data_IF_211288775386
#
_entry.id   IF_211288775386
#
_cell.length_a   1.000
_cell.length_b   1.000
_cell.length_c   1.000
_cell.angle_alpha   90.00
_cell.angle_beta   90.00
_cell.angle_gamma   90.00
#
_symmetry.space_group_name_H-M   'P 1'
#
loop_
_entity.id
_entity.type
_entity.pdbx_description
1 polymer ?
#
# COMPACT_ATOMS: atom_id res chain seq x y z
N UNK A 1 -22.16 -3.61 -42.21
CA UNK A 1 -22.62 -2.98 -41.48
C UNK A 1 -21.78 -3.24 -40.03
N UNK A 2 -20.30 -2.99 -40.42
CA UNK A 2 -19.41 -3.85 -39.27
C UNK A 2 -17.85 -2.53 -39.34
N UNK A 3 -18.27 -1.17 -38.67
CA UNK A 3 -17.00 -0.53 -38.62
C UNK A 3 -17.08 0.27 -37.81
N UNK A 4 -18.37 0.13 -36.63
CA UNK A 4 -18.75 0.83 -35.78
C UNK A 4 -18.05 1.01 -34.08
N UNK A 5 -17.28 -0.36 -34.11
CA UNK A 5 -17.35 -0.93 -32.44
C UNK A 5 -16.13 -0.65 -32.13
N UNK A 6 -15.21 -0.27 -33.36
CA UNK A 6 -13.55 0.48 -32.59
C UNK A 6 -13.38 1.90 -32.07
N UNK A 7 -14.47 2.37 -31.79
CA UNK A 7 -13.94 3.46 -31.15
C UNK A 7 -15.00 4.17 -29.96
N UNK A 8 -15.19 2.75 -29.13
CA UNK A 8 -15.64 2.84 -27.61
C UNK A 8 -14.42 2.06 -27.03
N UNK A 9 -13.35 1.82 -27.39
CA UNK A 9 -12.01 1.19 -26.66
C UNK A 9 -11.25 2.20 -26.70
N UNK A 10 -11.08 3.27 -26.69
CA UNK A 10 -9.94 4.34 -27.04
C UNK A 10 -10.02 5.41 -25.66
N UNK A 11 -11.62 5.42 -24.91
CA UNK A 11 -11.69 6.48 -24.01
C UNK A 11 -11.51 5.42 -22.37
N UNK A 12 -10.71 4.28 -22.07
CA UNK A 12 -10.62 3.85 -20.85
C UNK A 12 -9.53 3.61 -20.64
N UNK A 13 -8.30 4.26 -20.99
CA UNK A 13 -6.44 4.55 -20.37
C UNK A 13 -6.74 5.95 -19.84
N UNK A 14 -7.56 6.94 -19.34
CA UNK A 14 -7.32 7.96 -18.31
C UNK A 14 -6.74 7.12 -16.64
N UNK A 15 -5.72 7.45 -17.11
CA UNK A 15 -4.55 7.16 -15.72
C UNK A 15 -4.72 8.42 -14.88
N UNK A 16 -5.68 8.66 -14.04
CA UNK A 16 -5.48 9.82 -13.11
C UNK A 16 -4.05 10.17 -12.41
N UNK A 17 -3.22 10.26 -12.77
CA UNK A 17 -2.24 10.35 -12.42
C UNK A 17 -2.29 11.77 -11.45
N UNK A 18 -2.25 11.44 -10.24
CA UNK A 18 -2.17 12.14 -9.21
C UNK A 18 -1.00 13.14 -9.08
N UNK A 19 -1.60 14.29 -9.94
CA UNK A 19 -0.54 15.26 -10.12
C UNK A 19 0.38 15.61 -8.27
N UNK A 20 1.55 15.56 -8.00
CA UNK A 20 2.43 15.59 -7.14
C UNK A 20 2.34 17.59 -7.49
N UNK A 21 1.86 18.34 -6.57
CA UNK A 21 2.41 19.62 -6.82
C UNK A 21 3.86 20.07 -6.66
N UNK A 22 4.46 20.09 -7.33
CA UNK A 22 6.06 20.44 -7.55
C UNK A 22 6.46 22.19 -6.69
N UNK A 23 5.44 22.64 -6.34
CA UNK A 23 5.25 24.02 -5.96
C UNK A 23 4.71 24.15 -4.56
N UNK A 24 5.03 24.98 -3.42
CA UNK A 24 4.30 25.37 -2.20
C UNK A 24 3.23 25.85 -2.52
N UNK A 25 1.95 26.00 -1.97
CA UNK A 25 0.65 27.04 -2.52
C UNK A 25 0.94 27.78 -1.20
N UNK A 26 0.83 29.35 -2.21
CA UNK A 26 0.64 30.55 -1.07
C UNK A 26 -0.41 30.79 -0.59
N UNK A 27 -0.61 30.63 0.74
CA UNK A 27 -1.94 31.48 0.92
C UNK A 27 -1.52 32.54 1.49
N UNK A 28 -2.62 33.82 0.97
CA UNK A 28 -2.45 34.80 1.52
C UNK A 28 -3.83 35.31 2.48
N UNK A 29 -3.07 35.68 3.63
CA UNK A 29 -4.03 35.75 4.81
C UNK A 29 -4.09 37.34 4.88
N UNK A 30 -5.03 38.14 4.42
CA UNK A 30 -5.44 39.99 4.78
C UNK A 30 -5.60 39.72 6.10
N UNK A 31 -4.81 40.54 6.97
CA UNK A 31 -4.28 40.92 8.35
C UNK A 31 -5.56 41.79 8.47
N UNK A 32 -6.79 42.25 8.83
CA UNK A 32 -7.67 43.43 8.99
C UNK A 32 -6.96 45.06 9.77
N UNK A 33 -5.83 44.49 10.71
CA UNK A 33 -5.98 46.09 11.22
C UNK A 33 -4.43 46.78 10.53
N UNK A 34 -3.63 45.90 10.18
CA UNK A 34 -2.34 46.53 9.19
C UNK A 34 -1.96 46.08 8.09
N UNK A 35 -1.96 46.76 7.20
CA UNK A 35 -2.03 47.18 5.46
C UNK A 35 -0.76 46.00 5.14
N UNK A 36 -0.54 44.96 5.78
CA UNK A 36 0.77 44.22 5.18
C UNK A 36 0.54 42.77 5.12
N UNK A 37 0.53 42.34 3.66
CA UNK A 37 0.25 41.21 3.30
C UNK A 37 1.24 40.08 3.92
N UNK A 38 0.88 38.92 4.78
CA UNK A 38 1.95 37.72 4.91
C UNK A 38 2.03 37.18 4.60
N UNK A 39 2.71 36.00 3.46
CA UNK A 39 2.76 34.96 2.79
C UNK A 39 3.21 33.85 3.75
N UNK A 40 2.52 32.92 4.12
CA UNK A 40 3.01 31.31 4.46
C UNK A 40 3.21 30.92 3.09
N UNK A 41 4.56 30.16 3.31
CA UNK A 41 5.13 29.32 2.31
C UNK A 41 5.39 27.97 3.13
N UNK A 42 4.35 26.98 2.68
CA UNK A 42 4.49 25.75 3.30
C UNK A 42 5.67 24.76 2.17
N UNK A 43 6.61 24.59 3.09
CA UNK A 43 7.34 23.76 1.95
C UNK A 43 7.39 22.49 1.97
N UNK A 44 7.50 21.71 0.71
CA UNK A 44 7.10 20.10 0.73
C UNK A 44 8.17 19.45 1.60
N UNK A 45 8.29 18.93 2.28
CA UNK A 45 9.36 17.75 2.72
C UNK A 45 10.21 17.69 2.30
N UNK A 46 11.54 18.15 2.10
CA UNK A 46 12.26 17.29 1.13
C UNK A 46 13.10 15.84 2.33
N UNK A 47 12.69 14.64 1.33
CA UNK A 47 13.42 13.23 1.78
C UNK A 47 14.65 13.11 1.33
N UNK A 48 15.60 13.91 2.31
CA UNK A 48 17.47 13.45 1.90
C UNK A 48 17.64 12.05 2.14
N UNK A 49 17.73 11.44 0.88
CA UNK A 49 18.02 9.88 0.58
C UNK A 49 19.67 9.76 0.33
N UNK A 50 20.75 9.65 1.16
CA UNK A 50 21.65 9.85 1.16
C UNK A 50 22.20 8.16 0.10
N UNK A 51 22.77 8.55 -0.46
CA UNK A 51 23.60 7.51 -1.90
C UNK A 51 24.35 6.19 -0.71
N UNK A 52 23.41 5.58 -0.47
CA UNK A 52 24.57 3.75 0.21
C UNK A 52 25.35 3.65 -0.44
N UNK A 53 26.50 4.00 0.47
CA UNK A 53 27.78 2.97 0.22
C UNK A 53 27.38 1.70 0.15
N UNK A 54 28.07 0.29 -0.66
CA UNK A 54 27.97 -0.41 -0.45
C UNK A 54 29.38 -1.60 -0.27
N UNK A 55 29.78 -2.21 0.59
CA UNK A 55 30.53 -2.49 1.34
C UNK A 55 31.41 -4.07 0.01
N UNK A 56 30.74 -4.21 -0.62
CA UNK A 56 30.49 -5.02 -1.87
C UNK A 56 29.65 -4.95 -2.94
N UNK A 57 30.04 -5.44 -3.94
CA UNK A 57 28.69 -5.72 -5.32
C UNK A 57 27.56 -7.04 -4.75
N UNK A 58 27.98 -8.01 -3.90
CA UNK A 58 26.70 -8.76 -3.49
C UNK A 58 25.96 -7.60 -2.81
N UNK A 59 25.92 -7.07 -1.85
CA UNK A 59 25.33 -6.07 -0.84
C UNK A 59 24.01 -5.32 -1.79
N UNK A 60 25.26 -4.87 -2.49
CA UNK A 60 24.46 -4.22 -4.05
C UNK A 60 23.80 -4.79 -4.34
N UNK A 61 23.52 -5.84 -5.05
CA UNK A 61 22.72 -6.60 -5.50
C UNK A 61 21.41 -6.71 -4.84
N UNK A 62 21.92 -7.66 -4.00
CA UNK A 62 20.67 -7.53 -2.97
C UNK A 62 19.78 -6.43 -2.52
N UNK A 63 20.24 -5.37 -2.55
CA UNK A 63 20.05 -4.48 -2.50
C UNK A 63 18.79 -3.65 -3.14
N UNK A 64 19.49 -3.53 -4.14
CA UNK A 64 18.14 -3.62 -5.76
C UNK A 64 17.55 -4.68 -6.26
N UNK A 65 17.50 -5.69 -5.93
CA UNK A 65 16.79 -6.65 -5.93
C UNK A 65 15.65 -6.76 -4.92
N UNK A 66 15.83 -5.84 -3.43
CA UNK A 66 15.24 -5.13 -2.35
C UNK A 66 14.11 -4.34 -3.03
N UNK A 67 14.52 -3.70 -3.79
CA UNK A 67 14.10 -2.34 -4.20
C UNK A 67 13.13 -2.70 -5.47
N UNK A 68 13.37 -4.22 -6.14
CA UNK A 68 12.39 -4.31 -7.28
C UNK A 68 11.47 -4.98 -6.78
N UNK A 69 11.83 -5.65 -5.92
CA UNK A 69 10.55 -6.43 -5.04
C UNK A 69 9.53 -6.08 -4.57
N UNK A 70 10.17 -4.70 -4.11
CA UNK A 70 9.24 -3.66 -3.16
C UNK A 70 8.55 -2.65 -4.52
N UNK A 71 8.90 -2.41 -5.49
CA UNK A 71 8.13 -2.25 -6.77
C UNK A 71 6.89 -3.18 -7.15
N UNK A 72 7.14 -4.37 -6.95
CA UNK A 72 6.39 -4.94 -7.55
C UNK A 72 4.99 -5.34 -6.61
N UNK A 73 5.61 -5.45 -5.44
CA UNK A 73 4.29 -5.77 -4.80
C UNK A 73 4.02 -4.14 -3.87
N UNK A 74 4.44 -3.39 -4.27
CA UNK A 74 3.69 -2.09 -3.57
C UNK A 74 2.47 -1.62 -4.33
N UNK A 75 1.94 -2.28 -5.45
CA UNK A 75 0.26 -2.02 -5.74
C UNK A 75 -0.60 -3.02 -5.35
N UNK A 76 -0.24 -3.91 -4.78
CA UNK A 76 -1.10 -5.01 -3.58
C UNK A 76 -0.92 -4.25 -2.19
N UNK A 77 -0.08 -3.91 -2.00
CA UNK A 77 -0.17 -3.57 -0.33
C UNK A 77 -0.81 -1.73 -0.42
N UNK A 78 -1.20 -1.14 -1.60
CA UNK A 78 -1.96 0.09 -1.60
C UNK A 78 -3.50 -0.30 -1.57
N UNK A 79 -3.55 -1.31 -2.73
CA UNK A 79 -4.86 -1.93 -2.68
C UNK A 79 -5.76 -2.84 -1.65
N UNK A 80 -5.21 -3.28 -0.87
CA UNK A 80 -4.95 -4.21 0.51
C UNK A 80 -5.20 -3.12 1.87
N UNK A 81 -4.29 -2.12 1.89
CA UNK A 81 -4.85 -0.77 2.46
C UNK A 81 -6.01 -0.19 2.41
N UNK A 82 -6.39 0.62 1.21
CA UNK A 82 -7.16 1.13 0.72
C UNK A 82 -8.55 0.19 1.10
N UNK A 83 -8.75 -0.96 0.51
CA UNK A 83 -9.73 -2.09 0.53
C UNK A 83 -9.98 -2.21 1.99
N UNK A 84 -8.98 -2.29 3.22
CA UNK A 84 -9.14 -2.48 4.83
C UNK A 84 -9.80 -1.08 4.99
N UNK A 85 -9.65 0.09 4.66
CA UNK A 85 -10.19 1.12 5.23
C UNK A 85 -11.45 1.58 4.85
N UNK A 86 -11.59 0.75 3.58
CA UNK A 86 -12.75 1.08 2.63
C UNK A 86 -14.35 0.16 3.71
N UNK A 87 -13.84 -0.78 3.96
CA UNK A 87 -14.47 -2.11 4.52
C UNK A 87 -14.80 -1.28 5.97
N UNK A 88 -13.64 -0.25 6.96
CA UNK A 88 -13.62 0.10 8.05
C UNK A 88 -15.08 1.19 7.99
N UNK A 89 -14.63 1.71 7.10
CA UNK A 89 -15.63 3.04 7.22
C UNK A 89 -17.19 2.43 6.75
N UNK A 90 -16.91 2.00 5.48
CA UNK A 90 -18.34 1.52 5.11
C UNK A 90 -19.29 0.54 5.59
N UNK A 91 -18.64 -0.49 6.55
CA UNK A 91 -19.22 -1.29 7.63
C UNK A 91 -19.37 -0.73 8.69
N UNK A 92 -19.42 0.61 9.76
CA UNK A 92 -18.88 1.07 11.07
C UNK A 92 -20.24 1.07 11.27
N UNK A 93 -21.54 1.72 10.33
CA UNK A 93 -22.81 1.82 11.06
C UNK A 93 -23.92 0.29 10.73
N UNK A 94 -22.73 -0.69 10.32
CA UNK A 94 -23.86 -1.79 9.41
C UNK A 94 -23.92 -2.60 10.64
N UNK A 95 -24.93 -3.36 10.79
CA UNK A 95 -25.46 -5.05 11.26
C UNK A 95 -24.16 -5.99 10.89
N UNK A 96 -23.78 -6.87 12.21
CA UNK A 96 -22.64 -7.92 11.92
C UNK A 96 -23.22 -8.82 10.82
N UNK A 97 -24.66 -8.64 9.96
CA UNK A 97 -24.97 -9.61 9.32
C UNK A 97 -24.75 -8.55 7.68
N UNK A 98 -25.27 -7.65 7.40
CA UNK A 98 -25.02 -6.63 7.05
C UNK A 98 -23.46 -6.55 6.02
N UNK A 99 -22.60 -6.56 7.56
CA UNK A 99 -20.94 -6.42 7.46
C UNK A 99 -20.43 -7.39 7.11
N UNK A 100 -21.17 -8.61 7.25
CA UNK A 100 -20.25 -9.77 6.85
C UNK A 100 -20.82 -9.81 5.17
N UNK A 101 -21.53 -9.58 4.96
CA UNK A 101 -22.21 -9.69 3.49
C UNK A 101 -21.54 -8.59 2.58
N UNK A 102 -20.69 -7.41 2.96
CA UNK A 102 -20.22 -6.52 2.76
C UNK A 102 -19.11 -7.05 2.62
N UNK A 103 -18.30 -7.12 3.17
CA UNK A 103 -16.90 -8.36 2.69
C UNK A 103 -16.91 -9.38 2.27
N UNK A 104 -17.97 -10.03 2.26
CA UNK A 104 -17.56 -11.28 1.04
C UNK A 104 -17.64 -10.93 -0.11
N UNK A 105 -18.59 -9.59 -0.55
CA UNK A 105 -18.80 -8.98 -1.79
C UNK A 105 -17.27 -8.42 -1.84
N UNK A 106 -16.63 -7.63 -1.27
CA UNK A 106 -15.57 -7.01 -1.63
C UNK A 106 -14.21 -8.32 -1.58
N UNK A 107 -14.24 -9.21 -0.39
CA UNK A 107 -13.37 -10.57 -1.15
C UNK A 107 -13.57 -11.10 -2.65
N UNK A 108 -14.97 -11.10 -3.14
CA UNK A 108 -14.72 -11.74 -4.21
C UNK A 108 -14.22 -10.73 -5.36
N UNK A 109 -14.48 -9.73 -5.51
CA UNK A 109 -14.50 -8.66 -6.30
C UNK A 109 -12.52 -8.95 -5.83
N UNK A 110 -11.64 -8.71 -4.99
CA UNK A 110 -10.58 -8.94 -4.96
C UNK A 110 -10.17 -9.88 -5.53
N UNK A 111 -10.79 -11.09 -5.23
CA UNK A 111 -10.48 -12.59 -6.01
C UNK A 111 -10.59 -12.62 -7.48
N UNK A 112 -11.27 -11.97 -8.22
CA UNK A 112 -11.54 -11.92 -9.54
C UNK A 112 -10.25 -11.25 -10.04
N UNK A 113 -10.06 -9.51 -9.33
CA UNK A 113 -8.66 -8.78 -9.63
C UNK A 113 -7.61 -9.09 -9.56
N UNK A 114 -7.60 -9.94 -8.54
CA UNK A 114 -5.48 -10.43 -7.82
C UNK A 114 -5.49 -11.36 -7.61
N UNK A 115 -6.44 -12.68 -7.64
CA UNK A 115 -5.95 -13.98 -7.73
C UNK A 115 -4.47 -14.51 -8.28
N UNK A 116 -4.76 -14.32 -9.56
CA UNK A 116 -3.50 -14.60 -10.53
C UNK A 116 -2.51 -14.05 -10.25
N UNK A 117 -2.29 -12.90 -9.96
CA UNK A 117 -1.20 -11.50 -9.61
C UNK A 117 -0.74 -12.12 -8.37
N UNK A 118 -1.66 -12.31 -7.19
CA UNK A 118 -0.95 -13.05 -5.81
C UNK A 118 -0.24 -14.18 -6.24
N UNK A 119 -0.95 -15.08 -6.87
CA UNK A 119 -0.21 -16.83 -6.92
C UNK A 119 1.11 -16.44 -8.08
N UNK A 120 0.99 -15.31 -8.76
CA UNK A 120 2.56 -15.24 -9.08
C UNK A 120 3.50 -14.73 -8.36
N UNK A 121 3.04 -14.17 -7.12
CA UNK A 121 4.18 -14.00 -6.54
C UNK A 121 5.30 -14.79 -5.50
N UNK A 122 6.35 -14.87 -5.66
CA UNK A 122 7.41 -15.75 -4.91
C UNK A 122 7.08 -15.80 -3.39
N UNK A 123 7.65 -16.76 -2.84
CA UNK A 123 7.33 -16.60 -1.38
C UNK A 123 8.02 -15.64 -0.41
N UNK A 124 9.22 -15.22 -1.29
CA UNK A 124 10.28 -13.45 -0.80
C UNK A 124 9.19 -12.51 -1.06
N UNK A 125 8.75 -12.33 -2.39
CA UNK A 125 7.39 -11.14 -2.72
C UNK A 125 6.60 -11.05 -1.44
N UNK A 126 6.22 -12.68 -1.12
CA UNK A 126 4.95 -12.51 0.17
C UNK A 126 5.20 -12.30 0.90
N UNK A 127 6.23 -12.58 1.66
CA UNK A 127 7.17 -12.21 2.97
C UNK A 127 6.55 -10.84 3.08
N UNK A 128 7.27 -10.24 1.76
CA UNK A 128 7.80 -8.33 1.84
C UNK A 128 6.21 -7.86 1.61
N UNK A 129 5.29 -8.57 0.69
CA UNK A 129 3.99 -8.22 0.86
C UNK A 129 3.20 -7.87 2.26
N UNK A 130 3.17 -9.06 2.90
CA UNK A 130 2.74 -9.13 4.32
C UNK A 130 3.41 -7.97 5.20
N UNK A 131 4.98 -7.67 4.96
CA UNK A 131 5.52 -7.25 6.42
C UNK A 131 5.04 -5.23 5.69
N UNK A 132 4.90 -5.19 4.58
CA UNK A 132 4.45 -3.78 3.74
C UNK A 132 3.04 -3.30 4.56
N UNK A 133 2.02 -4.70 4.26
CA UNK A 133 0.81 -4.08 5.03
C UNK A 133 0.79 -3.66 5.97
N UNK A 134 1.63 -4.92 6.83
CA UNK A 134 1.83 -4.49 8.85
C UNK A 134 2.05 -3.24 8.51
N UNK A 135 3.35 -2.33 8.08
CA UNK A 135 3.61 -1.31 8.06
C UNK A 135 3.08 -0.46 8.23
N UNK A 136 1.66 -0.28 6.58
CA UNK A 136 0.79 0.94 6.48
C UNK A 136 -0.50 0.73 7.19
N UNK A 137 -0.48 -0.26 7.96
CA UNK A 137 -1.91 -0.68 8.44
C UNK A 137 -1.41 -0.40 10.31
N UNK A 138 -0.45 -0.58 10.72
CA UNK A 138 0.08 -0.65 12.02
C UNK A 138 -0.66 -1.88 12.95
N UNK A 139 -1.21 -2.83 12.14
CA UNK A 139 -1.56 -3.53 12.47
C UNK A 139 -0.84 -5.61 11.64
N UNK A 140 -1.30 -6.37 12.68
CA UNK A 140 -0.45 -7.78 11.78
C UNK A 140 -1.64 -8.12 10.83
N UNK A 141 -1.09 -8.79 9.76
CA UNK A 141 -2.49 -9.36 8.87
C UNK A 141 -3.01 -10.83 9.43
N UNK A 142 -2.30 -11.39 10.27
CA UNK A 142 -3.49 -12.10 11.24
C UNK A 142 -4.70 -11.74 12.24
N UNK A 143 -4.48 -10.19 12.41
CA UNK A 143 -5.80 -9.57 13.69
C UNK A 143 -6.61 -8.98 12.21
N UNK A 144 -6.10 -8.57 11.03
CA UNK A 144 -6.90 -7.88 9.90
C UNK A 144 -7.54 -8.80 9.25
N UNK A 145 -7.15 -10.57 9.24
CA UNK A 145 -7.91 -11.82 8.43
C UNK A 145 -8.96 -12.19 9.66
N UNK A 146 -8.33 -12.05 11.43
CA UNK A 146 -9.32 -12.76 12.15
C UNK A 146 -10.43 -11.77 12.35
N UNK A 147 -10.34 -10.14 12.11
CA UNK A 147 -11.53 -9.44 12.10
C UNK A 147 -12.23 -9.12 11.00
N UNK A 148 -11.74 -9.20 9.81
CA UNK A 148 -12.42 -8.85 8.44
C UNK A 148 -13.34 -10.42 8.40
N UNK A 149 -12.50 -11.69 8.70
CA UNK A 149 -13.42 -12.98 8.67
C UNK A 149 -13.48 -13.72 10.04
N UNK A 150 -13.34 -14.27 10.36
CA UNK A 150 -12.84 -15.23 11.37
C UNK A 150 -11.91 -15.70 12.03
N UNK A 151 -11.50 -16.41 13.56
CA UNK A 151 -10.36 -16.81 14.49
C UNK A 151 -10.01 -18.03 13.78
N UNK A 152 -10.55 -18.98 13.30
CA UNK A 152 -10.23 -19.96 12.32
C UNK A 152 -9.47 -20.26 11.22
N UNK A 153 -9.86 -18.78 10.58
CA UNK A 153 -9.91 -18.52 9.16
C UNK A 153 -8.24 -18.01 9.35
N UNK A 154 -8.01 -17.21 10.38
CA UNK A 154 -6.83 -16.84 10.71
C UNK A 154 -5.65 -17.58 11.06
N UNK A 155 -5.92 -18.40 12.09
CA UNK A 155 -5.06 -19.95 12.19
C UNK A 155 -5.14 -20.68 11.02
N UNK A 156 -5.33 -20.34 9.86
CA UNK A 156 -5.24 -21.64 8.84
C UNK A 156 -4.42 -20.96 8.24
N UNK A 157 -4.43 -19.58 7.50
CA UNK A 157 -3.43 -18.87 7.08
C UNK A 157 -2.43 -18.73 7.77
N UNK A 158 -2.12 -18.18 9.03
CA UNK A 158 -0.93 -18.42 9.92
C UNK A 158 -0.10 -19.92 9.89
N UNK A 159 -0.70 -20.90 9.56
CA UNK A 159 -0.32 -22.20 9.72
C UNK A 159 0.23 -22.64 8.18
N UNK A 160 -0.27 -21.76 6.95
CA UNK A 160 0.14 -21.84 6.00
C UNK A 160 1.28 -21.10 5.44
N UNK A 161 1.02 -19.94 5.89
CA UNK A 161 2.20 -18.94 6.04
C UNK A 161 3.20 -19.54 6.81
N UNK A 162 3.27 -20.33 7.91
CA UNK A 162 4.82 -20.43 9.08
C UNK A 162 5.08 -21.60 7.80
N UNK A 163 4.55 -22.45 7.22
CA UNK A 163 5.28 -23.67 6.07
C UNK A 163 5.93 -23.14 5.24
N UNK A 164 5.71 -21.76 4.54
CA UNK A 164 6.30 -20.88 4.14
C UNK A 164 7.04 -19.89 4.55
N UNK A 165 7.51 -19.98 5.36
CA UNK A 165 8.51 -18.84 6.15
C UNK A 165 7.78 -17.36 6.47
N UNK A 166 7.05 -16.98 6.36
CA UNK A 166 5.99 -16.26 6.32
C UNK A 166 5.02 -16.13 7.68
N UNK A 167 5.37 -14.99 8.69
CA UNK A 167 4.53 -14.83 9.59
C UNK A 167 3.40 -13.86 9.85
N UNK A 168 2.35 -13.54 10.12
CA UNK A 168 1.09 -13.41 9.78
C UNK A 168 1.48 -12.49 11.43
N UNK A 169 1.75 -12.89 12.22
CA UNK A 169 1.32 -12.32 13.55
C UNK A 169 3.22 -11.62 13.90
N UNK A 170 3.40 -10.91 13.03
CA UNK A 170 4.52 -10.29 13.01
C UNK A 170 4.61 -9.10 13.15
N UNK A 171 4.76 -7.66 14.25
CA UNK A 171 4.87 -6.51 14.71
C UNK A 171 6.31 -6.31 13.40
N UNK A 172 5.16 -5.13 12.89
CA UNK A 172 6.66 -4.68 11.63
C UNK A 172 6.86 -3.40 12.89
N UNK A 173 8.19 -3.96 12.47
CA UNK A 173 9.44 -2.75 13.33
C UNK A 173 10.30 -1.76 12.41
N UNK A 174 10.31 -0.76 12.34
CA UNK A 174 10.77 0.19 11.51
C UNK A 174 12.53 -0.17 11.77
N UNK A 175 13.29 -0.25 12.75
CA UNK A 175 14.33 -0.78 13.46
C UNK A 175 14.43 -2.04 13.28
N UNK A 176 14.13 -2.88 12.84
CA UNK A 176 14.64 -4.68 12.49
C UNK A 176 14.29 -4.24 10.97
N UNK A 177 14.09 -3.62 10.35
CA UNK A 177 13.94 -3.29 8.53
C UNK A 177 14.78 -2.24 8.35
N UNK A 178 15.40 -2.05 8.50
CA UNK A 178 16.51 -0.65 7.99
C UNK A 178 16.49 -0.54 6.49
N UNK A 179 16.75 -1.58 6.12
CA UNK A 179 17.18 -2.05 4.54
C UNK A 179 15.94 -1.48 3.64
N UNK A 180 14.45 -2.28 3.99
CA UNK A 180 13.19 -2.29 3.55
C UNK A 180 12.65 -0.79 3.87
N UNK A 181 13.05 0.02 4.86
CA UNK A 181 12.67 1.52 5.13
C UNK A 181 13.71 2.52 4.19
N UNK A 182 15.01 2.10 4.47
CA UNK A 182 15.83 3.01 3.06
C UNK A 182 15.43 2.82 2.14
N UNK A 183 14.68 1.43 1.36
CA UNK A 183 14.11 1.63 -0.10
C UNK A 183 13.16 2.23 -0.25
N UNK A 184 12.43 2.28 0.49
CA UNK A 184 10.87 2.60 0.76
C UNK A 184 11.35 4.23 0.52
N UNK A 185 12.01 4.84 1.57
CA UNK A 185 12.29 6.15 1.12
C UNK A 185 12.88 6.44 -0.16
N UNK A 186 13.78 5.81 -0.61
CA UNK A 186 14.77 5.99 -2.08
C UNK A 186 13.59 6.19 -3.39
N UNK A 187 12.48 4.74 -3.04
CA UNK A 187 11.56 5.10 -4.05
C UNK A 187 10.05 5.87 -3.54
N UNK A 188 10.37 6.97 -2.91
CA UNK A 188 9.29 7.57 -2.53
C UNK A 188 8.38 7.19 -1.77
N UNK A 189 7.73 6.10 -0.98
CA UNK A 189 7.22 5.70 -0.06
C UNK A 189 7.21 6.59 1.56
#
# INVERSE_FOLDING_TARGET
MKKTLLFLFLLFNLKMTFSQQLFPTVQKNNDKDNNQAIYHIELNEAVIVAPQMFANDTDRYHYNQLKYYIKTVMPYVNASSQLFSEINTATANMSKKMRKKYIKSKEKEIKANFEDKLTSLNITQGRLLVKLINRQLNTNCFDIIKDLKNPFTATYYQAWAKLNGINLNEHYQPEDNPDIERAMRSLGY
#
